data_IF_234024976934
#
_entry.id   IF_234024976934
#
_cell.length_a   1.000
_cell.length_b   1.000
_cell.length_c   1.000
_cell.angle_alpha   90.00
_cell.angle_beta   90.00
_cell.angle_gamma   90.00
#
_symmetry.space_group_name_H-M   'P 1'
#
loop_
_entity.id
_entity.type
_entity.pdbx_description
1 polymer ?
#
# COMPACT_ATOMS: atom_id res chain seq x y z
N UNK A 1 -22.97 -8.44 -11.90
CA UNK A 1 -21.43 -7.87 -12.08
C UNK A 1 -21.01 -9.00 -13.99
N UNK A 2 -20.41 -8.02 -14.92
CA UNK A 2 -20.10 -8.00 -15.83
C UNK A 2 -19.12 -9.03 -16.36
N UNK A 3 -19.51 -10.13 -16.77
CA UNK A 3 -18.41 -11.30 -17.36
C UNK A 3 -17.03 -10.58 -17.98
N UNK A 4 -15.66 -10.37 -16.78
CA UNK A 4 -14.45 -10.02 -17.44
C UNK A 4 -14.01 -8.80 -16.87
N UNK A 5 -14.71 -7.98 -15.55
CA UNK A 5 -14.15 -6.57 -14.81
C UNK A 5 -13.88 -7.40 -14.03
N UNK A 6 -12.97 -7.04 -13.54
CA UNK A 6 -11.62 -7.31 -12.27
C UNK A 6 -12.04 -6.74 -11.16
N UNK A 7 -11.92 -6.72 -10.06
CA UNK A 7 -12.64 -6.01 -8.91
C UNK A 7 -11.35 -5.15 -8.80
N UNK A 8 -11.64 -3.76 -8.27
CA UNK A 8 -10.25 -2.70 -7.81
C UNK A 8 -9.30 -3.93 -7.15
N UNK A 9 -9.52 -4.20 -5.95
CA UNK A 9 -9.26 -5.48 -4.91
C UNK A 9 -8.71 -6.12 -5.94
N UNK A 10 -9.29 -7.00 -6.63
CA UNK A 10 -8.49 -8.16 -7.26
C UNK A 10 -6.90 -7.78 -8.01
N UNK A 11 -7.23 -6.69 -9.25
CA UNK A 11 -6.50 -5.77 -9.31
C UNK A 11 -5.16 -5.35 -9.05
N UNK A 12 -5.26 -4.46 -7.63
CA UNK A 12 -4.48 -4.47 -6.57
C UNK A 12 -3.39 -5.53 -6.41
N UNK A 13 -4.29 -6.83 -5.68
CA UNK A 13 -3.53 -7.82 -5.38
C UNK A 13 -3.06 -8.05 -6.78
N UNK A 14 -2.97 -8.12 -7.22
CA UNK A 14 -2.25 -9.04 -8.93
C UNK A 14 -1.17 -7.90 -8.93
N UNK A 15 -1.09 -6.67 -9.08
CA UNK A 15 -0.26 -5.33 -9.17
C UNK A 15 0.98 -5.51 -8.29
N UNK A 16 0.58 -5.70 -6.84
CA UNK A 16 0.96 -5.83 -5.56
C UNK A 16 1.84 -6.93 -6.05
N UNK A 17 1.67 -8.28 -6.28
CA UNK A 17 2.24 -9.77 -6.57
C UNK A 17 3.45 -9.47 -7.85
N UNK A 18 2.94 -9.06 -8.90
CA UNK A 18 3.81 -8.89 -10.06
C UNK A 18 5.16 -7.55 -9.59
N UNK A 19 6.31 -8.03 -9.93
CA UNK A 19 7.31 -7.77 -10.05
C UNK A 19 7.34 -6.08 -10.56
N UNK A 20 6.37 -5.64 -11.20
CA UNK A 20 6.00 -4.59 -11.93
C UNK A 20 5.29 -3.36 -10.96
N UNK A 21 4.84 -3.96 -9.96
CA UNK A 21 4.18 -3.27 -9.06
C UNK A 21 3.58 -1.80 -9.90
N UNK A 22 2.78 -1.92 -10.82
CA UNK A 22 1.99 -0.55 -11.25
C UNK A 22 1.10 -0.04 -10.16
N UNK A 23 0.49 -0.43 -9.17
CA UNK A 23 -0.33 -0.20 -8.32
C UNK A 23 -0.16 1.14 -7.85
N UNK A 24 1.25 1.90 -8.01
CA UNK A 24 1.72 3.19 -7.37
C UNK A 24 1.86 4.70 -8.49
N UNK A 25 0.76 5.71 -7.88
CA UNK A 25 0.35 6.64 -9.29
C UNK A 25 2.53 6.83 -9.20
N UNK A 26 2.59 7.29 -10.62
CA UNK A 26 3.79 7.65 -10.86
C UNK A 26 4.35 9.24 -10.52
N UNK A 27 3.49 10.21 -10.03
CA UNK A 27 3.22 11.39 -9.67
C UNK A 27 3.92 11.18 -7.82
N UNK A 28 3.46 10.06 -7.68
CA UNK A 28 3.98 9.75 -6.01
C UNK A 28 5.32 9.47 -6.50
N UNK A 29 5.80 8.95 -6.87
CA UNK A 29 7.24 8.42 -7.47
C UNK A 29 8.11 9.31 -7.99
N UNK A 30 7.36 10.67 -8.04
CA UNK A 30 8.60 11.40 -9.10
C UNK A 30 9.87 12.03 -7.91
N UNK A 31 9.63 11.42 -7.50
CA UNK A 31 11.25 11.44 -6.31
C UNK A 31 12.55 10.37 -6.80
N UNK A 32 13.78 10.57 -7.19
CA UNK A 32 15.01 9.70 -7.89
C UNK A 32 15.90 8.92 -6.55
N UNK A 33 16.01 7.95 -7.34
CA UNK A 33 17.06 6.99 -6.49
C UNK A 33 16.38 6.25 -5.19
N UNK A 34 17.36 6.81 -4.06
CA UNK A 34 16.72 5.65 -2.84
C UNK A 34 15.15 6.36 -2.08
N UNK A 35 14.61 7.64 -2.36
CA UNK A 35 13.53 8.27 -1.82
C UNK A 35 12.61 7.60 -2.48
N UNK A 36 12.87 7.22 -4.36
CA UNK A 36 11.73 6.36 -5.11
C UNK A 36 11.40 5.39 -4.38
N UNK A 37 12.06 4.09 -3.59
CA UNK A 37 12.16 2.73 -3.57
C UNK A 37 11.19 2.95 -2.03
N UNK A 38 11.42 4.41 -1.08
CA UNK A 38 11.28 4.60 0.24
C UNK A 38 9.53 4.19 0.20
N UNK A 39 9.36 5.62 -0.71
CA UNK A 39 7.97 6.06 -1.01
C UNK A 39 7.13 4.73 -1.80
N UNK A 40 7.80 4.30 -2.51
CA UNK A 40 6.99 3.15 -2.86
C UNK A 40 6.92 1.83 -1.98
N UNK A 41 7.67 1.67 -1.33
CA UNK A 41 7.82 0.76 -0.27
C UNK A 41 6.63 0.90 0.92
N UNK A 42 6.41 2.77 0.96
CA UNK A 42 5.60 2.82 2.18
C UNK A 42 4.12 2.94 1.16
N UNK A 43 4.03 3.20 -0.06
CA UNK A 43 2.51 3.39 -0.81
C UNK A 43 1.75 1.48 -0.78
N UNK A 44 3.03 0.46 -0.94
CA UNK A 44 2.51 -0.65 -0.97
C UNK A 44 2.11 -1.32 0.21
N UNK A 45 3.00 -1.14 1.40
CA UNK A 45 2.43 -1.30 3.12
C UNK A 45 1.13 -0.27 3.07
N UNK A 46 1.24 0.62 2.48
CA UNK A 46 -0.95 1.31 2.70
C UNK A 46 -1.66 0.48 2.12
N UNK A 47 -1.39 0.32 0.72
CA UNK A 47 -2.16 -0.92 -0.34
C UNK A 47 -2.69 -2.02 0.72
N UNK A 48 -1.61 -2.96 1.37
CA UNK A 48 -1.74 -3.90 2.34
C UNK A 48 -2.99 -3.86 3.17
N UNK A 49 -2.76 -2.60 4.04
CA UNK A 49 -3.79 -2.34 5.32
C UNK A 49 -4.60 -1.77 4.34
N UNK A 50 -5.19 -1.14 2.92
CA UNK A 50 -6.64 -1.54 2.78
C UNK A 50 -6.88 -2.56 2.16
N UNK A 51 -5.96 -3.46 1.37
CA UNK A 51 -6.77 -4.72 1.10
C UNK A 51 -6.99 -5.22 2.69
N UNK A 52 -6.34 -5.23 3.84
CA UNK A 52 -6.98 -5.99 5.39
C UNK A 52 -8.34 -5.41 5.94
N UNK A 53 -8.86 -3.99 5.07
CA UNK A 53 -9.91 -3.25 5.22
C UNK A 53 -11.00 -3.53 4.73
N UNK A 54 -10.49 -4.34 3.38
CA UNK A 54 -11.48 -4.56 2.20
C UNK A 54 -11.83 -5.86 2.53
N UNK A 55 -11.45 -6.44 3.38
CA UNK A 55 -11.94 -8.25 3.06
C UNK A 55 -13.67 -7.58 3.22
N UNK A 56 -14.34 -8.88 2.50
CA UNK A 56 -15.53 -9.04 1.88
C UNK A 56 -16.66 -9.33 3.56
N UNK A 57 -16.06 -10.24 4.42
CA UNK A 57 -16.45 -10.35 5.54
C UNK A 57 -16.48 -9.34 6.47
N UNK A 58 -17.37 -8.96 6.91
CA UNK A 58 -16.78 -7.85 8.03
C UNK A 58 -16.71 -8.25 9.11
N UNK A 59 -17.02 -9.56 9.91
CA UNK A 59 -16.11 -10.03 10.96
C UNK A 59 -14.39 -10.26 10.64
N UNK A 60 -14.06 -10.84 9.38
CA UNK A 60 -12.61 -10.52 8.74
C UNK A 60 -11.52 -9.40 8.76
N UNK A 61 -12.47 -7.87 9.00
CA UNK A 61 -11.75 -7.24 8.71
C UNK A 61 -11.22 -6.45 9.83
N UNK A 62 -9.96 -6.16 9.72
CA UNK A 62 -9.13 -5.44 11.00
C UNK A 62 -9.81 -4.33 11.90
N UNK A 63 -10.20 -4.56 12.98
CA UNK A 63 -10.38 -3.43 13.76
C UNK A 63 -9.23 -2.66 13.87
N UNK A 64 -10.72 -1.23 13.64
CA UNK A 64 -10.27 0.02 13.11
C UNK A 64 -8.99 0.79 14.23
N UNK A 65 -8.79 0.33 15.57
CA UNK A 65 -7.61 0.63 16.49
C UNK A 65 -6.49 -0.35 15.64
N UNK A 66 -6.69 -1.31 15.36
CA UNK A 66 -5.37 -2.23 14.63
C UNK A 66 -5.38 -1.21 13.48
N UNK A 67 -5.96 -1.12 12.69
CA UNK A 67 -6.04 -0.20 11.24
C UNK A 67 -5.02 0.94 11.86
N UNK A 68 -5.31 1.80 12.95
CA UNK A 68 -4.31 3.53 13.03
C UNK A 68 -3.03 2.50 13.87
N UNK A 69 -2.99 1.76 14.23
CA UNK A 69 -1.28 1.13 15.11
C UNK A 69 -0.59 0.89 13.67
N UNK A 70 -1.22 0.16 12.41
CA UNK A 70 -0.19 -0.45 11.50
C UNK A 70 -0.22 1.10 10.39
N UNK A 71 -1.11 1.58 10.73
CA UNK A 71 -0.39 3.03 9.88
C UNK A 71 0.24 4.16 10.77
N UNK A 72 0.54 4.10 11.58
CA UNK A 72 1.13 5.26 13.00
C UNK A 72 2.56 4.42 12.73
N UNK A 73 2.91 2.56 12.51
CA UNK A 73 3.95 2.20 12.65
C UNK A 73 4.33 2.84 11.03
N UNK A 74 3.58 2.71 9.65
CA UNK A 74 4.19 2.91 8.64
C UNK A 74 4.59 4.15 8.53
N UNK A 75 4.19 5.62 8.89
CA UNK A 75 4.35 6.84 9.26
C UNK A 75 5.89 6.49 9.88
N UNK A 76 5.83 6.19 10.99
CA UNK A 76 7.29 6.47 12.11
C UNK A 76 8.29 5.74 10.92
N UNK A 77 8.28 4.51 9.89
CA UNK A 77 9.56 3.91 9.25
C UNK A 77 9.52 4.71 7.93
N UNK A 78 8.31 5.13 7.38
CA UNK A 78 8.46 6.36 6.50
C UNK A 78 9.49 7.37 6.83
N UNK A 79 9.13 8.07 8.01
CA UNK A 79 10.09 9.28 8.52
C UNK A 79 11.24 8.61 8.96
N UNK A 80 11.40 7.73 9.07
CA UNK A 80 13.33 7.38 9.50
C UNK A 80 13.81 6.82 8.61
N UNK A 81 13.24 6.34 7.56
CA UNK A 81 14.03 6.01 6.15
C UNK A 81 14.46 7.12 5.53
N UNK A 82 13.44 8.24 5.71
CA UNK A 82 13.77 9.63 4.87
C UNK A 82 14.61 10.33 5.40
N UNK A 83 15.01 10.48 6.87
CA UNK A 83 16.08 10.85 7.82
C UNK A 83 17.26 10.46 7.28
N UNK A 84 17.36 9.33 7.20
CA UNK A 84 18.95 8.75 6.12
C UNK A 84 19.03 9.27 4.99
N UNK A 85 18.73 10.28 4.26
CA UNK A 85 18.98 10.38 2.96
C UNK A 85 20.19 11.67 3.13
N UNK A 86 20.45 12.14 4.17
CA UNK A 86 21.31 13.93 4.60
C UNK A 86 23.06 12.95 4.15
#
# INVERSE_FOLDING_TARGET
MAPGERSLKSWVIESISSSRNQVVDPKLLSTTGREHLKVKNCALSILQVGLECSVELPNERLHMKEVVTKLKKIKVKLLRDMRHVR
#
